data_IF_433815296196
#
_entry.id   IF_433815296196
#
_cell.length_a   1.000
_cell.length_b   1.000
_cell.length_c   1.000
_cell.angle_alpha   90.00
_cell.angle_beta   90.00
_cell.angle_gamma   90.00
#
_symmetry.space_group_name_H-M   'P 1'
#
loop_
_entity.id
_entity.type
_entity.pdbx_description
1 polymer ?
#
# COMPACT_ATOMS: atom_id res chain seq x y z
N UNK A 1 -23.59 -6.91 15.78
CA UNK A 1 -22.77 -6.02 17.37
C UNK A 1 -22.01 -4.85 15.97
N UNK A 2 -22.62 -3.35 15.83
CA UNK A 2 -21.60 -2.55 15.58
C UNK A 2 -20.51 -2.27 15.90
N UNK A 3 -19.81 -1.99 15.21
CA UNK A 3 -18.29 -1.53 15.12
C UNK A 3 -18.16 0.23 15.46
N UNK A 4 -17.86 0.59 16.48
CA UNK A 4 -18.29 2.05 17.00
C UNK A 4 -16.70 2.56 16.96
N UNK A 5 -16.74 3.63 15.94
CA UNK A 5 -15.55 4.10 15.65
C UNK A 5 -15.30 5.10 16.50
N UNK A 6 -14.39 5.72 16.99
CA UNK A 6 -14.20 6.88 17.69
C UNK A 6 -12.67 7.97 17.23
N UNK A 7 -13.26 8.78 16.66
CA UNK A 7 -11.61 9.82 16.12
C UNK A 7 -11.75 10.98 17.25
N UNK A 8 -10.51 10.88 17.73
CA UNK A 8 -10.05 12.13 18.32
C UNK A 8 -9.61 13.14 17.90
N UNK A 9 -10.14 14.14 17.76
CA UNK A 9 -9.66 15.61 17.46
C UNK A 9 -9.05 16.62 18.27
N UNK A 10 -7.87 17.10 17.72
CA UNK A 10 -7.49 17.62 18.93
C UNK A 10 -6.88 19.01 17.50
N UNK A 11 -7.44 20.76 17.96
CA UNK A 11 -7.39 21.43 17.13
C UNK A 11 -6.26 22.05 18.93
N UNK A 12 -5.41 23.38 18.06
CA UNK A 12 -4.18 23.63 19.25
C UNK A 12 -5.58 24.60 20.15
N UNK A 13 -6.77 24.42 20.49
CA UNK A 13 -7.38 25.02 21.89
C UNK A 13 -8.72 23.92 22.25
N UNK A 14 -9.06 23.07 21.68
CA UNK A 14 -10.14 22.33 22.07
C UNK A 14 -9.92 20.79 21.35
N UNK A 15 -10.58 19.90 22.57
CA UNK A 15 -10.65 18.56 22.32
C UNK A 15 -11.80 18.23 22.22
N UNK A 16 -12.24 17.86 20.59
CA UNK A 16 -13.72 17.62 20.02
C UNK A 16 -13.66 16.07 19.97
N UNK A 17 -14.74 15.23 20.67
CA UNK A 17 -15.32 13.68 20.34
C UNK A 17 -16.28 14.01 19.57
N UNK A 18 -16.20 13.46 18.80
CA UNK A 18 -17.33 13.17 17.66
C UNK A 18 -17.46 11.59 17.29
N UNK A 19 -18.52 11.12 17.97
CA UNK A 19 -19.31 9.75 17.37
C UNK A 19 -20.26 9.78 16.57
N UNK A 20 -19.78 9.02 15.08
CA UNK A 20 -20.45 8.74 14.03
C UNK A 20 -21.35 7.30 14.06
N UNK A 21 -22.56 7.60 14.10
CA UNK A 21 -23.47 6.52 14.13
C UNK A 21 -23.65 6.23 12.95
N UNK A 22 -23.55 4.71 12.03
CA UNK A 22 -23.66 4.52 10.98
C UNK A 22 -25.17 3.83 10.81
N UNK A 23 -26.41 4.18 11.03
CA UNK A 23 -27.46 4.01 10.81
C UNK A 23 -27.97 3.33 9.03
N UNK A 24 -28.26 2.13 9.09
CA UNK A 24 -28.68 1.92 7.65
C UNK A 24 -30.42 2.51 7.82
N UNK A 25 -30.45 2.90 6.70
CA UNK A 25 -31.64 2.65 6.51
C UNK A 25 -32.74 4.53 6.60
N UNK A 26 -33.23 4.82 5.50
CA UNK A 26 -34.38 5.86 5.01
C UNK A 26 -34.80 6.50 6.34
N UNK A 27 -34.76 7.97 6.39
CA UNK A 27 -35.58 8.59 6.61
C UNK A 27 -35.26 9.92 7.53
N UNK A 28 -35.24 10.94 7.09
CA UNK A 28 -34.96 12.55 7.81
C UNK A 28 -33.89 12.62 9.31
N UNK A 29 -32.89 13.04 9.21
CA UNK A 29 -32.40 13.05 10.61
C UNK A 29 -32.15 14.35 10.77
N UNK A 30 -33.21 14.96 12.05
CA UNK A 30 -33.00 16.10 12.49
C UNK A 30 -31.49 16.28 13.55
N UNK A 31 -30.27 16.91 12.76
CA UNK A 31 -28.70 16.95 13.53
C UNK A 31 -29.00 17.86 14.65
N UNK A 32 -29.13 17.11 16.23
CA UNK A 32 -28.88 17.99 17.10
C UNK A 32 -27.51 18.21 17.40
N UNK A 33 -26.53 19.26 17.25
CA UNK A 33 -25.53 19.43 17.60
C UNK A 33 -24.99 19.77 19.60
N UNK A 34 -24.74 19.18 19.78
CA UNK A 34 -23.99 18.91 21.01
C UNK A 34 -23.13 19.54 21.55
N UNK A 35 -23.05 21.41 21.12
CA UNK A 35 -22.13 21.78 21.76
C UNK A 35 -21.69 21.81 23.44
N UNK A 36 -20.71 20.00 23.74
CA UNK A 36 -20.70 20.41 25.33
C UNK A 36 -19.49 21.17 26.00
N UNK A 37 -19.83 22.38 26.37
CA UNK A 37 -18.15 23.48 26.76
C UNK A 37 -17.73 22.68 28.01
N UNK A 38 -16.54 22.21 27.69
CA UNK A 38 -15.66 21.89 28.87
C UNK A 38 -14.89 22.91 29.60
N UNK A 39 -15.67 22.76 31.28
CA UNK A 39 -14.96 23.50 31.79
C UNK A 39 -13.56 22.81 32.54
N UNK A 40 -12.33 23.99 32.49
CA UNK A 40 -11.00 23.77 33.10
C UNK A 40 -11.17 22.43 34.48
N UNK A 41 -9.89 22.32 34.20
CA UNK A 41 -9.07 21.05 35.11
C UNK A 41 -8.27 22.07 35.99
N UNK A 42 -8.60 21.14 37.59
CA UNK A 42 -7.09 22.12 38.22
C UNK A 42 -6.08 21.05 38.50
N UNK A 43 -5.05 21.90 37.82
CA UNK A 43 -3.83 20.88 38.48
C UNK A 43 -3.05 20.56 39.71
N UNK A 44 -2.62 19.56 39.92
CA UNK A 44 -1.74 19.57 41.10
C UNK A 44 -0.89 19.16 40.47
N UNK A 45 0.47 19.92 41.22
CA UNK A 45 1.28 19.97 40.81
C UNK A 45 2.53 18.64 41.94
N UNK A 46 2.73 17.37 41.40
CA UNK A 46 3.58 16.21 42.37
C UNK A 46 4.76 16.03 41.80
N UNK A 47 5.91 16.73 42.03
CA UNK A 47 7.11 17.00 41.88
C UNK A 47 8.12 15.42 41.38
N UNK A 48 7.61 14.42 40.53
CA UNK A 48 8.37 13.37 40.24
C UNK A 48 8.41 13.02 38.25
N UNK A 49 9.18 12.32 37.57
CA UNK A 49 8.66 12.44 36.39
C UNK A 49 7.45 11.67 35.53
N UNK A 50 6.24 12.24 35.96
CA UNK A 50 5.14 12.10 35.54
C UNK A 50 4.51 12.22 34.57
N UNK A 51 4.33 11.25 33.42
CA UNK A 51 3.19 11.20 32.75
C UNK A 51 2.42 12.27 32.55
N UNK A 52 2.38 13.37 31.67
CA UNK A 52 0.62 13.97 31.86
C UNK A 52 -0.70 13.75 31.14
N UNK A 53 -1.47 13.02 31.95
CA UNK A 53 -2.43 12.51 31.61
C UNK A 53 -3.57 13.39 31.40
N UNK A 54 -4.32 12.88 30.19
CA UNK A 54 -5.22 13.57 29.60
C UNK A 54 -6.75 12.43 30.61
N UNK A 55 -8.30 12.97 31.10
CA UNK A 55 -9.41 12.25 31.36
C UNK A 55 -10.21 12.81 30.42
N UNK A 56 -10.72 11.99 29.41
CA UNK A 56 -12.46 12.67 28.96
C UNK A 56 -13.22 11.49 28.67
N UNK A 57 -14.59 11.67 29.67
CA UNK A 57 -14.98 10.70 29.66
C UNK A 57 -14.78 8.53 30.06
N UNK A 58 -13.98 9.06 30.97
CA UNK A 58 -13.56 7.83 31.28
C UNK A 58 -12.06 6.88 30.36
N UNK A 59 -11.89 7.82 29.62
CA UNK A 59 -10.36 7.72 28.52
C UNK A 59 -9.48 8.40 28.90
N UNK A 60 -8.16 8.05 29.42
CA UNK A 60 -7.02 8.91 29.88
C UNK A 60 -5.82 8.32 28.59
N UNK A 61 -5.05 9.46 28.38
CA UNK A 61 -3.87 9.70 27.40
C UNK A 61 -2.77 10.07 28.11
N UNK A 62 -1.54 9.18 27.95
CA UNK A 62 -0.74 10.03 28.31
C UNK A 62 0.33 10.19 27.01
N UNK A 63 0.89 11.79 26.96
CA UNK A 63 1.32 11.93 25.98
C UNK A 63 2.81 12.42 26.15
N UNK A 64 3.96 11.65 25.36
CA UNK A 64 5.31 12.27 25.16
C UNK A 64 5.76 12.64 23.71
N UNK A 65 6.68 13.49 23.74
CA UNK A 65 7.43 14.01 22.53
C UNK A 65 8.72 14.08 22.79
N UNK A 66 9.40 13.31 21.74
CA UNK A 66 11.00 13.18 22.21
C UNK A 66 10.97 12.70 23.71
N UNK A 67 10.50 12.27 24.11
CA UNK A 67 10.83 11.13 25.90
C UNK A 67 10.22 12.19 27.06
N UNK A 68 9.53 13.86 26.35
CA UNK A 68 9.27 14.67 27.35
C UNK A 68 7.39 14.85 27.49
N UNK A 69 7.14 14.56 28.80
CA UNK A 69 5.25 14.80 28.79
C UNK A 69 4.86 15.96 28.17
N UNK A 70 3.81 16.04 26.93
CA UNK A 70 3.36 16.59 26.38
C UNK A 70 2.10 16.89 26.83
N UNK A 71 1.19 17.91 26.74
CA UNK A 71 -0.42 18.25 26.89
C UNK A 71 -0.74 18.53 25.81
N UNK A 72 -0.75 18.64 24.74
CA UNK A 72 -1.35 18.49 23.47
C UNK A 72 -0.63 17.76 22.50
N UNK A 73 -0.91 16.97 21.26
CA UNK A 73 -0.32 16.59 20.26
C UNK A 73 0.26 17.97 19.01
N UNK A 74 1.43 17.24 18.86
CA UNK A 74 2.43 18.39 18.06
C UNK A 74 1.29 18.46 16.92
N UNK A 75 0.94 19.87 16.48
CA UNK A 75 0.50 20.38 15.16
C UNK A 75 1.00 19.78 13.73
N UNK A 76 2.11 19.76 14.02
CA UNK A 76 2.34 18.64 12.49
C UNK A 76 4.11 18.62 12.69
N UNK A 77 4.61 17.56 11.44
CA UNK A 77 5.91 17.29 11.96
C UNK A 77 6.49 16.03 11.16
N UNK A 78 7.05 15.35 11.37
CA UNK A 78 7.72 14.11 10.71
C UNK A 78 8.12 13.03 12.20
N UNK A 79 7.26 12.18 12.62
CA UNK A 79 7.24 11.54 13.80
C UNK A 79 7.42 10.23 13.63
N UNK A 80 8.10 9.36 13.86
CA UNK A 80 7.32 7.93 14.28
C UNK A 80 6.49 7.89 15.72
N UNK A 81 5.27 7.65 15.65
CA UNK A 81 4.60 7.29 16.80
C UNK A 81 4.24 5.87 16.98
N UNK A 82 4.35 6.00 17.86
CA UNK A 82 3.86 4.82 19.16
C UNK A 82 2.44 4.72 19.96
N UNK A 83 1.54 3.97 19.55
CA UNK A 83 0.46 3.97 20.09
C UNK A 83 -0.15 2.39 21.00
N UNK A 84 0.04 2.48 22.41
CA UNK A 84 -0.39 1.76 23.10
C UNK A 84 -1.48 2.27 24.17
N UNK A 85 -2.36 1.10 23.65
CA UNK A 85 -3.62 0.93 24.59
C UNK A 85 -4.02 -0.18 25.14
N UNK A 86 -4.80 0.45 26.24
CA UNK A 86 -5.56 -0.83 27.26
C UNK A 86 -7.06 -0.87 26.72
N UNK A 87 -7.88 -2.42 26.76
CA UNK A 87 -8.94 -1.72 26.21
C UNK A 87 -9.67 -1.75 25.20
N UNK A 88 -8.36 -0.94 24.41
CA UNK A 88 -9.05 -0.39 22.85
C UNK A 88 -7.91 -0.72 21.46
N UNK A 89 -7.68 -0.63 20.63
CA UNK A 89 -7.12 -0.60 19.44
C UNK A 89 -6.86 0.60 19.61
N UNK A 90 -5.51 1.39 19.82
CA UNK A 90 -5.67 2.72 19.13
C UNK A 90 -4.20 2.74 18.22
N UNK A 91 -3.90 3.58 16.88
CA UNK A 91 -3.16 4.11 15.87
C UNK A 91 -3.44 5.46 15.60
N UNK A 92 -2.43 6.10 14.92
CA UNK A 92 -2.01 7.38 14.63
C UNK A 92 -2.30 6.98 13.30
N UNK A 93 -3.37 8.05 12.88
CA UNK A 93 -3.47 8.42 11.04
C UNK A 93 -3.11 9.42 11.15
N UNK A 94 -2.09 9.23 10.39
CA UNK A 94 -1.12 10.28 9.54
C UNK A 94 -1.23 11.28 8.65
N UNK A 95 -2.50 10.81 7.75
CA UNK A 95 -3.34 11.65 6.43
C UNK A 95 -3.92 12.53 7.58
N UNK A 96 -5.02 12.18 8.15
CA UNK A 96 -5.84 12.97 9.46
C UNK A 96 -4.88 13.73 10.09
N UNK A 97 -3.85 13.17 10.54
CA UNK A 97 -3.18 13.89 11.78
C UNK A 97 -4.28 13.76 13.05
N UNK A 98 -4.51 12.68 13.57
CA UNK A 98 -5.62 12.09 14.67
C UNK A 98 -5.25 10.69 15.12
N UNK A 99 -5.15 10.74 16.15
CA UNK A 99 -5.22 9.57 16.98
C UNK A 99 -6.18 8.39 16.87
N UNK A 100 -6.41 7.49 16.24
CA UNK A 100 -7.78 6.43 16.12
C UNK A 100 -8.25 5.72 17.10
N UNK A 101 -9.09 5.22 17.66
CA UNK A 101 -9.33 4.30 19.09
C UNK A 101 -10.60 3.65 18.30
N UNK A 102 -10.58 2.35 18.30
CA UNK A 102 -11.34 1.71 17.99
C UNK A 102 -11.58 -0.03 18.73
N UNK A 103 -12.28 -0.72 18.77
CA UNK A 103 -12.27 -1.76 19.52
C UNK A 103 -12.48 -1.69 20.84
N UNK A 104 -13.16 -1.02 21.29
CA UNK A 104 -13.32 -0.45 22.67
C UNK A 104 -14.30 -1.63 23.50
N UNK A 105 -13.31 -2.25 24.53
CA UNK A 105 -14.01 -3.23 25.27
C UNK A 105 -14.17 -2.69 26.94
N UNK A 106 -13.76 -1.59 27.58
CA UNK A 106 -13.73 -1.18 29.19
C UNK A 106 -13.24 0.80 28.64
N UNK A 107 -12.94 1.02 30.08
CA UNK A 107 -12.14 2.36 30.19
C UNK A 107 -11.23 1.89 29.63
N UNK A 108 -10.70 3.10 28.64
CA UNK A 108 -9.53 3.21 27.54
C UNK A 108 -8.04 4.22 28.71
N UNK A 109 -7.08 3.62 28.69
CA UNK A 109 -5.71 4.43 28.58
C UNK A 109 -5.17 4.18 27.64
N UNK A 110 -4.25 5.22 27.16
CA UNK A 110 -3.63 4.77 26.01
C UNK A 110 -2.08 5.82 26.34
N UNK A 111 -0.68 5.38 26.27
CA UNK A 111 0.19 6.07 25.97
C UNK A 111 0.89 6.53 24.35
N UNK A 112 1.11 7.59 24.43
CA UNK A 112 1.01 7.69 22.87
C UNK A 112 2.77 8.72 23.00
N UNK A 113 3.41 8.40 22.54
CA UNK A 113 4.68 8.60 21.89
C UNK A 113 4.90 9.25 20.67
N UNK A 114 5.60 10.03 20.39
CA UNK A 114 5.74 10.97 18.82
C UNK A 114 7.61 11.10 19.16
N UNK A 115 7.73 10.52 18.40
CA UNK A 115 9.67 10.78 18.23
C UNK A 115 10.13 11.14 16.75
N UNK A 116 10.79 12.30 17.09
CA UNK A 116 11.29 12.79 15.28
C UNK A 116 12.21 12.50 15.10
N UNK A 117 12.86 11.47 15.26
CA UNK A 117 13.85 10.56 15.01
C UNK A 117 13.40 9.29 13.80
N UNK A 118 12.88 10.40 12.88
CA UNK A 118 12.16 9.10 12.09
C UNK A 118 13.09 8.38 11.20
N UNK A 119 12.83 7.27 10.54
CA UNK A 119 13.12 6.06 10.13
C UNK A 119 12.41 6.18 8.51
N UNK A 120 13.69 6.07 7.57
CA UNK A 120 13.04 6.37 6.08
C UNK A 120 12.46 5.24 5.57
N UNK A 121 11.66 4.99 5.12
CA UNK A 121 11.03 3.84 4.61
C UNK A 121 11.91 2.88 3.90
N UNK A 122 12.65 3.16 2.88
CA UNK A 122 13.98 2.78 2.18
C UNK A 122 14.75 2.57 2.58
N UNK A 123 15.13 2.76 4.12
CA UNK A 123 16.33 1.66 5.60
C UNK A 123 15.69 1.01 5.85
N UNK A 124 14.36 1.29 6.54
CA UNK A 124 13.62 0.19 7.10
C UNK A 124 13.12 -1.39 6.01
N UNK A 125 13.05 -1.28 4.89
CA UNK A 125 13.06 -2.40 3.63
C UNK A 125 14.27 -3.04 3.28
N UNK A 126 15.60 -2.08 3.43
CA UNK A 126 16.92 -2.24 3.22
C UNK A 126 17.28 -3.60 4.73
N UNK A 127 17.08 -2.92 5.80
CA UNK A 127 17.13 -3.91 6.82
C UNK A 127 16.51 -5.37 6.96
N UNK A 128 14.88 -4.95 6.63
CA UNK A 128 14.55 -6.79 6.91
C UNK A 128 13.85 -7.31 5.40
N UNK A 129 14.15 -6.84 4.22
CA UNK A 129 14.26 -7.37 3.03
C UNK A 129 15.29 -8.83 3.50
N UNK A 130 14.71 -9.82 2.85
CA UNK A 130 15.32 -10.95 2.83
C UNK A 130 16.38 -11.94 1.74
N UNK A 131 15.94 -11.14 0.45
CA UNK A 131 17.31 -10.99 -0.48
C UNK A 131 17.74 -10.35 -0.80
N UNK A 132 19.17 -10.09 -1.11
CA UNK A 132 19.70 -9.00 -1.84
C UNK A 132 20.17 -9.67 -2.93
N UNK A 133 19.27 -9.18 -4.50
CA UNK A 133 19.57 -9.70 -5.56
C UNK A 133 18.61 -8.67 -6.71
N UNK A 134 19.31 -7.82 -7.56
CA UNK A 134 18.59 -6.52 -8.22
C UNK A 134 17.77 -5.79 -7.39
N UNK A 135 18.21 -5.30 -6.73
CA UNK A 135 17.53 -4.68 -5.22
C UNK A 135 17.25 -5.50 -4.14
N UNK A 136 17.14 -5.01 -3.04
CA UNK A 136 16.31 -5.22 -1.63
C UNK A 136 15.04 -6.00 -1.59
N UNK A 137 14.54 -7.26 -1.35
CA UNK A 137 12.95 -7.85 -1.80
C UNK A 137 12.99 -8.46 -0.81
N UNK A 138 11.84 -8.65 -0.99
CA UNK A 138 10.79 -9.73 0.49
C UNK A 138 10.34 -11.12 -0.37
N UNK A 139 10.65 -12.21 0.01
CA UNK A 139 10.67 -13.58 -0.21
C UNK A 139 10.01 -14.28 0.94
N UNK A 140 9.21 -15.21 0.33
CA UNK A 140 9.11 -16.27 1.69
C UNK A 140 7.02 -16.58 1.45
N UNK A 141 6.87 -17.14 2.25
CA UNK A 141 5.27 -17.23 2.39
C UNK A 141 4.62 -16.22 2.96
N UNK A 142 5.37 -15.52 4.03
CA UNK A 142 4.43 -14.24 4.84
C UNK A 142 5.50 -13.32 5.72
N UNK A 143 6.04 -12.69 4.70
CA UNK A 143 6.99 -11.81 5.39
C UNK A 143 6.41 -10.27 5.71
N UNK A 144 6.60 -10.07 6.47
CA UNK A 144 6.72 -8.60 7.16
C UNK A 144 7.03 -7.34 6.44
N UNK A 145 5.93 -7.40 5.22
CA UNK A 145 5.98 -6.41 4.11
C UNK A 145 5.07 -5.65 3.79
N UNK A 146 4.06 -5.73 4.97
CA UNK A 146 2.55 -5.15 4.36
C UNK A 146 2.61 -3.26 5.07
N UNK A 147 2.26 -2.46 4.29
CA UNK A 147 1.65 -1.44 4.07
C UNK A 147 0.92 -0.43 3.85
N UNK A 148 -0.02 0.29 4.44
CA UNK A 148 -1.27 1.05 4.94
C UNK A 148 -0.67 2.42 3.73
N UNK A 149 -1.55 2.04 2.23
CA UNK A 149 -1.38 2.92 1.67
C UNK A 149 -2.67 3.09 0.73
N UNK A 150 -3.21 4.71 0.47
CA UNK A 150 -4.63 4.66 -0.01
C UNK A 150 -5.83 3.99 0.73
N UNK A 151 -5.56 4.08 2.12
CA UNK A 151 -6.41 3.59 2.81
C UNK A 151 -7.30 2.06 2.97
N UNK A 152 -5.85 1.24 2.22
CA UNK A 152 -6.14 -0.29 1.79
C UNK A 152 -4.89 -0.66 2.35
N UNK A 153 -4.98 -2.05 2.62
CA UNK A 153 -3.84 -3.45 2.84
C UNK A 153 -2.91 -3.50 0.97
N UNK A 154 -1.63 -2.56 1.43
CA UNK A 154 -0.98 -3.05 0.09
C UNK A 154 0.23 -4.19 0.65
N UNK A 155 1.16 -4.27 -0.09
CA UNK A 155 2.34 -5.30 0.07
C UNK A 155 3.88 -4.64 -0.39
N UNK A 156 5.22 -4.45 0.26
CA UNK A 156 6.54 -3.96 -0.06
C UNK A 156 6.87 -4.94 -1.17
N UNK A 157 7.26 -5.34 -2.39
CA UNK A 157 8.10 -5.78 -3.24
C UNK A 157 9.44 -5.51 -2.29
N UNK A 158 9.84 -4.56 -2.73
CA UNK A 158 11.76 -4.46 -2.53
C UNK A 158 11.65 -3.41 -2.53
N UNK A 159 13.17 -2.62 -2.35
CA UNK A 159 13.64 -1.53 -2.77
C UNK A 159 14.37 -1.94 -3.92
N UNK A 160 13.53 -1.11 -5.43
CA UNK A 160 14.61 -1.82 -6.63
C UNK A 160 14.87 -0.60 -7.73
N UNK A 161 16.34 -0.71 -8.29
CA UNK A 161 16.51 0.21 -8.94
C UNK A 161 15.37 0.39 -10.25
N UNK A 162 14.66 1.94 -10.37
CA UNK A 162 14.22 1.92 -11.27
C UNK A 162 14.56 3.53 -12.24
N UNK A 163 13.65 3.33 -13.53
CA UNK A 163 14.56 4.61 -13.98
C UNK A 163 13.56 5.85 -13.62
N UNK A 164 14.17 6.89 -13.70
CA UNK A 164 13.64 8.44 -13.49
C UNK A 164 13.68 9.18 -14.34
N UNK A 165 14.72 9.22 -15.40
CA UNK A 165 14.74 10.27 -16.52
C UNK A 165 14.41 9.23 -17.71
N UNK A 166 13.76 9.94 -18.94
CA UNK A 166 14.06 9.40 -20.07
C UNK A 166 15.21 9.20 -20.92
N UNK A 167 14.84 8.02 -21.14
CA UNK A 167 16.39 7.29 -21.67
C UNK A 167 16.67 6.15 -20.84
N UNK A 168 16.50 6.22 -19.58
CA UNK A 168 17.10 5.80 -18.21
C UNK A 168 18.31 5.69 -18.46
N UNK A 169 19.13 6.81 -18.75
CA UNK A 169 20.89 7.16 -18.43
C UNK A 169 21.21 6.76 -17.00
N UNK A 170 20.31 6.61 -15.82
CA UNK A 170 20.20 6.65 -14.43
C UNK A 170 19.26 5.51 -14.05
N UNK A 171 19.62 4.62 -13.11
CA UNK A 171 18.61 4.16 -12.30
C UNK A 171 18.70 4.55 -11.07
N UNK A 172 17.84 4.79 -10.08
CA UNK A 172 17.83 4.82 -8.64
C UNK A 172 16.88 3.66 -7.54
N UNK A 173 17.24 3.61 -6.59
CA UNK A 173 16.33 2.61 -5.69
C UNK A 173 15.41 3.25 -5.22
N UNK A 174 13.58 2.66 -5.58
CA UNK A 174 12.83 3.23 -4.83
C UNK A 174 12.05 2.06 -4.49
N UNK A 175 11.12 2.53 -3.03
CA UNK A 175 10.50 1.34 -2.71
C UNK A 175 9.43 0.62 -3.34
N UNK A 176 8.94 -0.40 -3.82
CA UNK A 176 8.16 -0.37 -4.85
C UNK A 176 7.24 -1.49 -3.76
N UNK A 177 5.51 -1.02 -4.50
CA UNK A 177 4.66 -1.82 -3.36
C UNK A 177 3.45 -1.85 -4.83
N UNK A 178 2.58 -3.31 -4.31
CA UNK A 178 1.50 -4.04 -4.80
C UNK A 178 0.62 -3.68 -4.01
N UNK A 179 -0.82 -3.69 -4.78
CA UNK A 179 -1.99 -4.00 -3.67
C UNK A 179 -2.04 -5.44 -3.46
N UNK A 180 -2.49 -4.97 -2.47
CA UNK A 180 -3.02 -6.82 -1.85
C UNK A 180 -3.84 -7.61 -2.49
N UNK A 181 -5.00 -6.85 -2.95
CA UNK A 181 -6.25 -7.71 -3.24
C UNK A 181 -6.10 -7.14 -4.86
N UNK A 182 -6.72 -7.69 -6.25
CA UNK A 182 -6.76 -7.83 -7.53
C UNK A 182 -7.94 -6.84 -7.65
N UNK A 183 -7.64 -5.68 -8.64
CA UNK A 183 -8.58 -5.08 -9.08
C UNK A 183 -9.83 -5.49 -9.90
N UNK A 184 -9.63 -6.60 -10.16
CA UNK A 184 -10.59 -7.32 -10.59
C UNK A 184 -9.94 -7.88 -12.24
N UNK A 185 -10.69 -9.08 -13.08
CA UNK A 185 -10.42 -9.14 -13.85
C UNK A 185 -10.05 -8.44 -15.47
N UNK A 186 -9.52 -8.11 -15.99
CA UNK A 186 -8.91 -6.86 -16.72
C UNK A 186 -8.32 -7.30 -17.91
N UNK A 187 -8.60 -7.08 -19.54
CA UNK A 187 -8.31 -7.19 -20.47
C UNK A 187 -7.02 -6.65 -20.51
N UNK A 188 -5.52 -7.39 -20.75
CA UNK A 188 -4.67 -6.47 -20.58
C UNK A 188 -4.28 -5.69 -22.35
N UNK A 189 -4.87 -5.98 -23.56
CA UNK A 189 -4.74 -5.22 -24.59
C UNK A 189 -5.21 -6.35 -25.74
N UNK A 190 -4.75 -5.52 -26.65
CA UNK A 190 -5.14 -6.53 -28.10
C UNK A 190 -3.64 -7.17 -28.38
N UNK A 191 -2.47 -6.93 -28.10
CA UNK A 191 -1.30 -7.44 -28.18
C UNK A 191 -0.51 -7.17 -26.88
N UNK A 192 0.75 -8.30 -26.70
CA UNK A 192 1.40 -7.75 -24.91
C UNK A 192 2.31 -6.47 -24.94
N UNK A 193 2.22 -5.46 -25.73
CA UNK A 193 3.35 -4.09 -25.78
C UNK A 193 2.30 -3.35 -24.64
N UNK A 194 3.21 -3.10 -23.34
CA UNK A 194 2.66 -1.90 -22.67
C UNK A 194 2.21 -1.05 -22.63
N UNK A 195 3.17 -0.46 -23.76
CA UNK A 195 2.45 1.09 -23.72
C UNK A 195 1.12 1.25 -24.87
N UNK A 196 -0.02 1.86 -24.44
CA UNK A 196 -1.11 2.14 -25.03
C UNK A 196 -1.94 0.50 -24.85
N UNK A 197 -1.51 -0.20 -24.04
CA UNK A 197 -2.34 -1.36 -23.49
C UNK A 197 -3.71 -1.02 -22.82
N UNK A 198 -4.48 -1.95 -23.07
CA UNK A 198 -5.77 -1.19 -22.25
C UNK A 198 -5.66 -1.18 -20.52
N UNK A 199 -4.98 -2.09 -20.24
CA UNK A 199 -4.56 -2.45 -18.73
C UNK A 199 -3.59 -0.90 -18.18
N UNK A 200 -2.86 -0.76 -18.74
CA UNK A 200 -1.86 0.88 -18.92
C UNK A 200 -3.18 1.70 -18.50
N UNK A 201 -3.81 1.65 -19.66
CA UNK A 201 -4.89 3.42 -19.78
C UNK A 201 -5.78 2.94 -18.87
N UNK A 202 -6.37 1.66 -17.97
CA UNK A 202 -6.55 1.56 -17.03
C UNK A 202 -6.39 1.85 -16.32
N UNK A 203 -4.97 1.55 -16.01
CA UNK A 203 -4.24 2.03 -14.40
C UNK A 203 -3.86 3.73 -14.28
N UNK A 204 -3.47 4.06 -15.42
CA UNK A 204 -3.29 5.52 -15.34
C UNK A 204 -4.18 6.78 -15.65
N UNK A 205 -5.07 6.27 -16.51
CA UNK A 205 -6.65 7.42 -16.16
C UNK A 205 -7.50 6.97 -15.18
N UNK A 206 -7.57 6.07 -15.50
CA UNK A 206 -9.31 5.01 -14.25
C UNK A 206 -8.58 5.23 -12.93
N UNK A 207 -8.14 4.29 -12.51
CA UNK A 207 -7.31 3.65 -11.19
C UNK A 207 -6.85 4.94 -10.88
N UNK A 208 -5.86 5.71 -11.42
CA UNK A 208 -5.14 6.77 -11.26
C UNK A 208 -5.93 8.32 -11.50
N UNK A 209 -7.23 8.76 -10.88
CA UNK A 209 -8.03 9.65 -10.50
C UNK A 209 -9.60 9.33 -10.49
N UNK A 210 -9.24 8.26 -9.93
CA UNK A 210 -10.47 7.56 -8.70
C UNK A 210 -11.88 7.90 -9.55
N UNK A 211 -12.01 7.27 -11.14
CA UNK A 211 -13.18 7.76 -11.87
C UNK A 211 -14.21 6.95 -11.47
N UNK A 212 -15.57 7.14 -11.68
CA UNK A 212 -16.58 6.23 -10.78
C UNK A 212 -16.68 5.42 -12.30
N UNK A 213 -16.44 5.83 -13.94
CA UNK A 213 -16.45 5.33 -14.72
C UNK A 213 -15.82 5.09 -15.85
N UNK A 214 -15.37 3.83 -16.51
CA UNK A 214 -13.89 3.56 -17.04
C UNK A 214 -14.23 2.54 -18.36
N UNK A 215 -15.35 2.93 -19.30
CA UNK A 215 -16.14 2.41 -20.03
C UNK A 215 -15.09 1.82 -21.57
N UNK A 216 -14.24 3.09 -21.43
CA UNK A 216 -13.29 2.74 -22.73
C UNK A 216 -12.29 1.87 -22.54
N UNK A 217 -11.54 1.71 -21.34
CA UNK A 217 -10.70 0.65 -20.67
C UNK A 217 -11.49 -0.60 -19.82
N UNK A 218 -13.00 -0.60 -19.71
CA UNK A 218 -13.07 -1.48 -18.51
C UNK A 218 -13.15 -2.75 -19.01
N UNK A 219 -12.69 -3.83 -19.64
CA UNK A 219 -13.03 -4.86 -20.42
C UNK A 219 -12.55 -6.54 -19.46
N UNK A 220 -13.07 -6.87 -18.97
CA UNK A 220 -13.32 -8.12 -17.98
C UNK A 220 -12.86 -9.58 -18.95
N UNK A 221 -13.39 -9.70 -20.39
CA UNK A 221 -12.88 -11.16 -21.21
C UNK A 221 -13.18 -10.59 -22.49
N UNK A 222 -12.36 -11.17 -23.48
CA UNK A 222 -12.15 -11.31 -24.95
C UNK A 222 -12.89 -10.08 -25.40
N UNK A 223 -14.12 -9.79 -25.88
CA UNK A 223 -14.49 -8.78 -26.73
C UNK A 223 -15.82 -7.95 -26.31
N UNK A 224 -16.39 -8.26 -25.43
CA UNK A 224 -17.71 -8.03 -25.03
C UNK A 224 -18.67 -7.50 -23.79
N UNK A 225 -17.67 -8.09 -23.02
CA UNK A 225 -18.07 -7.72 -21.63
C UNK A 225 -17.49 -6.56 -20.86
N UNK A 226 -17.92 -5.44 -20.98
CA UNK A 226 -17.41 -4.31 -20.23
C UNK A 226 -18.01 -4.32 -18.50
N UNK A 227 -17.57 -4.54 -17.88
CA UNK A 227 -17.69 -4.27 -16.57
C UNK A 227 -18.21 -2.20 -15.96
N UNK A 228 -18.76 -2.19 -15.29
CA UNK A 228 -18.32 -0.91 -15.09
C UNK A 228 -17.45 -0.63 -14.13
N UNK A 229 -16.02 0.11 -14.31
CA UNK A 229 -15.03 -0.41 -13.13
C UNK A 229 -15.34 1.44 -12.86
N UNK A 230 -15.57 1.00 -11.18
CA UNK A 230 -15.70 1.92 -11.04
C UNK A 230 -14.51 1.99 -9.67
N UNK A 231 -14.20 3.24 -9.67
CA UNK A 231 -12.50 3.10 -8.87
C UNK A 231 -12.76 4.80 -7.91
N UNK A 232 -14.44 5.02 -7.87
CA UNK A 232 -14.33 6.49 -6.75
C UNK A 232 -13.93 5.91 -5.66
N UNK A 233 -13.98 4.39 -4.97
CA UNK A 233 -13.73 4.38 -3.58
C UNK A 233 -12.37 4.13 -3.65
N UNK A 234 -11.65 2.81 -4.51
CA UNK A 234 -10.80 2.73 -4.18
C UNK A 234 -9.03 3.23 -4.90
N UNK A 235 -9.76 3.85 -6.40
CA UNK A 235 -8.19 4.18 -7.17
C UNK A 235 -7.43 5.69 -6.25
N UNK A 236 -6.31 5.77 -6.77
CA UNK A 236 -5.54 6.74 -6.36
C UNK A 236 -5.85 8.19 -7.29
N UNK A 237 -5.87 8.88 -6.06
CA UNK A 237 -5.88 10.47 -6.72
C UNK A 237 -4.66 10.89 -6.21
N UNK A 238 -4.33 11.19 -7.53
CA UNK A 238 -2.46 11.71 -7.41
C UNK A 238 -2.16 12.83 -6.78
N UNK A 239 -3.31 14.13 -6.48
CA UNK A 239 -3.08 14.85 -5.74
C UNK A 239 -3.51 14.74 -4.25
N UNK A 240 -4.09 13.88 -3.85
CA UNK A 240 -3.89 13.63 -2.45
C UNK A 240 -2.70 13.39 -1.71
N UNK A 241 -2.86 13.01 -0.26
CA UNK A 241 -1.80 12.47 0.78
C UNK A 241 -1.53 11.38 0.28
N UNK A 242 -1.95 10.05 -0.41
CA UNK A 242 -1.00 9.14 -1.13
C UNK A 242 -0.57 9.48 -2.34
N UNK A 243 -1.23 9.60 -3.14
CA UNK A 243 -1.02 10.24 -4.57
C UNK A 243 0.38 10.71 -4.61
N UNK A 244 0.66 11.29 -3.80
CA UNK A 244 1.57 12.83 -3.72
C UNK A 244 3.14 11.74 -3.28
N UNK A 245 3.02 10.66 -2.82
CA UNK A 245 4.55 9.76 -2.47
C UNK A 245 4.33 8.83 -3.59
N UNK A 246 3.95 9.01 -4.83
CA UNK A 246 3.81 8.18 -6.22
C UNK A 246 4.72 8.98 -6.78
N UNK A 247 6.25 8.07 -7.24
CA UNK A 247 6.67 8.46 -8.15
C UNK A 247 6.43 8.20 -9.60
N UNK A 248 6.91 9.21 -10.17
CA UNK A 248 6.56 9.25 -11.66
C UNK A 248 8.23 8.33 -12.57
N UNK A 249 7.50 7.14 -13.34
CA UNK A 249 9.19 6.18 -13.55
C UNK A 249 8.73 6.03 -14.96
N UNK A 250 10.22 5.66 -15.54
CA UNK A 250 10.00 5.03 -16.97
C UNK A 250 10.10 3.08 -16.45
N UNK A 251 8.97 2.75 -16.75
CA UNK A 251 9.12 1.28 -16.43
C UNK A 251 9.54 0.63 -17.80
N UNK A 252 10.08 -0.44 -17.39
CA UNK A 252 10.68 -1.59 -17.90
C UNK A 252 9.97 -2.36 -19.05
N UNK A 253 10.20 -2.39 -19.73
CA UNK A 253 9.43 -3.36 -21.15
C UNK A 253 9.87 -3.90 -22.18
N UNK A 254 11.32 -4.73 -21.73
CA UNK A 254 11.62 -5.32 -22.72
C UNK A 254 11.04 -6.34 -22.68
N UNK A 255 11.31 -7.64 -23.56
CA UNK A 255 9.98 -8.58 -23.76
C UNK A 255 11.46 -9.86 -23.14
N UNK A 256 10.59 -11.39 -22.55
CA UNK A 256 10.99 -12.33 -22.63
C UNK A 256 10.74 -12.96 -23.82
N UNK A 257 11.08 -14.12 -23.99
CA UNK A 257 11.15 -15.18 -24.85
C UNK A 257 10.69 -16.45 -24.82
N UNK A 258 10.48 -16.96 -23.83
CA UNK A 258 10.28 -18.11 -22.92
C UNK A 258 9.45 -18.16 -21.87
N UNK A 259 8.61 -18.76 -21.33
CA UNK A 259 8.26 -19.21 -20.36
C UNK A 259 9.17 -19.91 -19.14
N UNK A 260 10.79 -20.57 -19.41
CA UNK A 260 11.13 -21.42 -18.80
C UNK A 260 12.92 -20.56 -18.73
N UNK A 261 12.52 -19.51 -18.04
CA UNK A 261 13.68 -18.73 -18.01
C UNK A 261 13.77 -18.47 -15.87
N UNK A 262 14.71 -18.01 -15.43
CA UNK A 262 15.16 -17.83 -14.00
C UNK A 262 14.32 -16.79 -13.62
N UNK A 263 14.12 -15.97 -12.67
CA UNK A 263 13.96 -14.67 -11.91
C UNK A 263 14.80 -13.62 -12.62
N UNK A 264 16.27 -14.25 -12.35
CA UNK A 264 17.48 -13.07 -12.88
C UNK A 264 17.58 -12.73 -14.40
N UNK A 265 17.26 -14.01 -15.10
CA UNK A 265 16.93 -14.08 -16.74
C UNK A 265 15.71 -13.20 -16.96
N UNK A 266 14.86 -12.95 -16.46
CA UNK A 266 13.66 -12.80 -16.41
C UNK A 266 14.26 -10.18 -16.44
N UNK A 267 14.59 -11.03 -15.29
CA UNK A 267 15.30 -9.23 -14.93
C UNK A 267 16.31 -8.51 -15.96
N UNK A 268 16.80 -9.27 -16.24
CA UNK A 268 18.20 -8.76 -17.33
C UNK A 268 17.26 -8.47 -18.73
N UNK A 269 16.12 -9.19 -18.90
CA UNK A 269 15.32 -8.83 -20.25
C UNK A 269 14.29 -7.62 -20.32
N UNK A 270 13.74 -7.88 -19.03
CA UNK A 270 12.83 -6.68 -18.69
C UNK A 270 13.62 -5.50 -18.90
N UNK A 271 14.71 -5.16 -18.01
CA UNK A 271 15.34 -3.79 -17.87
C UNK A 271 15.83 -3.35 -19.42
N UNK A 272 15.96 -4.58 -20.66
CA UNK A 272 16.74 -4.01 -21.85
C UNK A 272 16.08 -3.11 -22.70
N UNK A 273 14.96 -2.30 -22.13
CA UNK A 273 13.61 -1.36 -22.77
C UNK A 273 12.94 -1.24 -21.91
N UNK A 274 12.81 0.13 -21.65
CA UNK A 274 11.72 1.78 -21.04
C UNK A 274 10.94 2.02 -21.98
N UNK A 275 10.05 2.57 -21.26
CA UNK A 275 9.15 3.64 -21.79
C UNK A 275 9.30 4.68 -22.08
N UNK A 276 8.51 5.39 -23.07
CA UNK A 276 9.71 6.74 -23.54
C UNK A 276 8.43 7.55 -22.71
N UNK A 277 7.42 7.44 -21.88
CA UNK A 277 6.98 7.98 -20.97
C UNK A 277 6.57 7.87 -19.86
N UNK A 278 7.03 8.55 -18.84
CA UNK A 278 6.90 8.42 -17.01
C UNK A 278 5.36 8.34 -16.91
N UNK A 279 4.79 7.22 -16.16
CA UNK A 279 4.20 7.09 -15.75
C UNK A 279 3.62 6.51 -14.55
N UNK A 280 2.81 6.29 -13.47
CA UNK A 280 2.73 6.28 -12.10
C UNK A 280 2.99 4.57 -11.56
N UNK A 281 1.78 4.07 -12.51
CA UNK A 281 0.97 3.25 -12.08
C UNK A 281 1.19 1.79 -13.19
N UNK A 282 1.96 0.53 -12.99
CA UNK A 282 2.16 -0.62 -13.40
C UNK A 282 2.00 -1.77 -12.71
N UNK A 283 2.56 -3.26 -13.40
CA UNK A 283 2.37 -4.47 -12.81
C UNK A 283 3.10 -4.82 -12.12
N UNK A 284 3.56 -5.71 -11.62
CA UNK A 284 4.37 -7.01 -11.56
C UNK A 284 5.20 -7.25 -12.79
N UNK A 285 6.34 -7.80 -12.17
CA UNK A 285 7.41 -8.39 -13.53
C UNK A 285 7.50 -9.85 -13.30
N UNK A 286 7.27 -10.80 -13.88
CA UNK A 286 7.87 -11.60 -13.76
C UNK A 286 9.05 -12.40 -12.70
N UNK A 287 9.86 -11.48 -13.02
CA UNK A 287 11.15 -11.44 -12.05
C UNK A 287 10.40 -11.37 -10.56
N UNK A 288 9.72 -10.25 -10.53
CA UNK A 288 9.36 -9.64 -9.07
C UNK A 288 8.62 -10.73 -8.44
N UNK A 289 7.84 -11.87 -9.46
CA UNK A 289 7.45 -12.63 -8.61
C UNK A 289 8.45 -14.02 -8.50
N UNK A 290 8.95 -13.81 -9.40
CA UNK A 290 10.19 -15.20 -8.99
C UNK A 290 11.40 -14.98 -7.91
N UNK A 291 11.61 -13.94 -7.78
CA UNK A 291 12.48 -13.78 -6.63
C UNK A 291 11.45 -13.27 -5.11
N UNK A 292 10.23 -13.34 -5.29
CA UNK A 292 9.50 -13.70 -4.18
C UNK A 292 9.25 -15.27 -3.61
N UNK A 293 9.71 -15.84 -4.45
CA UNK A 293 9.84 -17.46 -3.74
C UNK A 293 11.14 -18.15 -2.94
N UNK A 294 11.01 -17.74 -1.94
CA UNK A 294 12.02 -18.56 -1.10
C UNK A 294 13.18 -19.72 -1.31
N UNK A 295 14.39 -19.02 -1.39
CA UNK A 295 15.51 -20.27 -2.00
C UNK A 295 15.41 -20.86 -3.43
N UNK A 296 14.49 -20.02 -3.82
CA UNK A 296 14.09 -20.57 -5.63
C UNK A 296 15.47 -20.38 -6.37
N UNK A 297 15.79 -21.12 -7.53
CA UNK A 297 16.74 -20.47 -8.41
C UNK A 297 16.43 -20.74 -9.25
N UNK A 298 16.08 -21.84 -9.80
CA UNK A 298 15.35 -22.42 -11.14
C UNK A 298 14.25 -21.92 -12.21
N UNK A 299 13.68 -22.12 -13.21
CA UNK A 299 12.88 -21.68 -14.51
C UNK A 299 11.86 -21.30 -13.32
N UNK A 300 11.02 -20.66 -14.01
CA UNK A 300 9.57 -20.01 -13.32
C UNK A 300 8.48 -20.62 -13.95
N UNK A 301 9.07 -21.08 -14.97
CA UNK A 301 7.63 -21.75 -15.73
C UNK A 301 7.52 -23.48 -15.83
N UNK A 302 6.47 -24.09 -16.68
CA UNK A 302 5.99 -25.77 -16.19
C UNK A 302 6.86 -26.33 -16.34
N UNK A 303 7.49 -26.12 -17.01
CA UNK A 303 9.30 -27.31 -16.77
C UNK A 303 9.69 -27.26 -15.89
N UNK A 304 9.91 -26.05 -15.21
CA UNK A 304 10.99 -25.95 -14.31
C UNK A 304 10.09 -26.28 -12.54
N UNK A 305 9.10 -26.16 -12.83
CA UNK A 305 7.63 -26.07 -12.28
C UNK A 305 7.79 -25.61 -10.52
N UNK A 306 8.21 -24.73 -9.82
CA UNK A 306 8.67 -24.02 -8.52
C UNK A 306 7.28 -24.42 -7.51
N UNK A 307 7.20 -25.75 -7.99
CA UNK A 307 6.24 -26.73 -6.99
C UNK A 307 6.28 -26.25 -5.57
N UNK A 308 4.84 -25.80 -4.85
CA UNK A 308 4.74 -26.00 -3.67
C UNK A 308 5.26 -23.90 -3.68
N UNK A 309 5.27 -23.28 -4.43
CA UNK A 309 5.04 -21.56 -4.38
C UNK A 309 4.36 -21.06 -3.28
N UNK A 310 2.80 -21.94 -3.73
CA UNK A 310 2.20 -21.22 -2.29
C UNK A 310 2.55 -20.86 -1.19
N UNK A 311 3.77 -21.74 -0.66
CA UNK A 311 3.98 -22.33 1.09
C UNK A 311 4.91 -21.66 0.43
N UNK A 312 6.25 -20.84 -0.59
CA UNK A 312 7.25 -20.10 -0.43
C UNK A 312 6.99 -19.08 -1.05
N UNK A 313 6.12 -18.63 -1.36
CA UNK A 313 5.65 -17.12 -1.96
C UNK A 313 4.54 -16.48 -1.71
N UNK A 314 4.51 -14.71 -1.05
CA UNK A 314 3.63 -13.95 -0.85
C UNK A 314 3.09 -13.31 -1.97
N UNK A 315 4.03 -13.52 -3.26
CA UNK A 315 3.37 -13.13 -4.05
C UNK A 315 1.95 -14.06 -5.12
N UNK A 316 1.93 -15.39 -4.48
CA UNK A 316 0.86 -15.45 -5.42
C UNK A 316 -0.51 -15.29 -5.59
N UNK A 317 -1.23 -15.48 -6.50
CA UNK A 317 -2.56 -15.37 -6.92
C UNK A 317 -3.35 -16.38 -6.77
N UNK A 318 -4.94 -16.29 -6.25
CA UNK A 318 -6.14 -17.01 -6.67
C UNK A 318 -6.08 -17.88 -8.45
N UNK A 319 -5.60 -17.12 -8.80
CA UNK A 319 -6.31 -17.47 -10.37
C UNK A 319 -4.82 -17.21 -11.34
N UNK A 320 -5.25 -16.83 -12.66
CA UNK A 320 -4.34 -15.99 -13.19
C UNK A 320 -4.32 -15.16 -12.70
N UNK A 321 -2.99 -14.34 -13.05
CA UNK A 321 -2.82 -12.78 -12.41
C UNK A 321 -1.66 -12.13 -13.86
N UNK A 322 -1.64 -11.12 -14.21
CA UNK A 322 -1.25 -10.70 -14.97
C UNK A 322 0.30 -9.90 -14.53
N UNK A 323 1.26 -9.57 -15.56
CA UNK A 323 2.79 -9.13 -15.19
C UNK A 323 2.57 -8.19 -16.39
N UNK A 324 3.72 -7.20 -16.29
CA UNK A 324 4.38 -6.71 -17.37
C UNK A 324 5.37 -7.44 -18.25
N UNK A 325 5.81 -8.06 -17.90
CA UNK A 325 6.76 -9.19 -18.79
C UNK A 325 6.11 -9.86 -20.12
N UNK A 326 6.24 -9.15 -21.06
CA UNK A 326 5.99 -10.34 -22.37
C UNK A 326 6.18 -10.92 -22.49
N UNK A 327 5.83 -12.52 -23.20
CA UNK A 327 6.71 -13.51 -23.41
C UNK A 327 6.79 -13.31 -25.45
N UNK A 328 5.62 -12.94 -26.13
CA UNK A 328 5.76 -13.01 -27.46
C UNK A 328 4.81 -11.41 -27.58
N UNK A 329 5.38 -10.92 -28.91
CA UNK A 329 4.54 -9.91 -29.16
C UNK A 329 2.61 -10.14 -29.06
N UNK A 330 2.17 -11.18 -28.80
CA UNK A 330 1.05 -11.11 -28.18
C UNK A 330 0.41 -11.46 -27.16
N UNK A 331 1.68 -12.13 -26.11
CA UNK A 331 1.48 -13.06 -25.34
C UNK A 331 1.95 -12.74 -24.06
N UNK A 332 1.73 -11.57 -23.37
CA UNK A 332 2.02 -11.10 -21.88
C UNK A 332 2.16 -12.73 -21.04
N UNK A 333 2.97 -12.67 -19.91
CA UNK A 333 3.09 -13.61 -18.94
C UNK A 333 2.39 -13.44 -17.86
N UNK A 334 1.56 -14.44 -17.52
CA UNK A 334 1.07 -14.60 -16.21
C UNK A 334 1.46 -15.56 -15.01
N UNK A 335 1.22 -14.90 -13.66
CA UNK A 335 1.12 -15.75 -12.97
C UNK A 335 -0.02 -16.58 -12.62
N UNK A 336 0.30 -18.26 -12.32
CA UNK A 336 -0.88 -19.22 -12.59
C UNK A 336 -0.65 -19.31 -11.05
N UNK A 337 -1.97 -19.87 -10.47
CA UNK A 337 -1.90 -20.00 -8.57
C UNK A 337 -1.70 -21.46 -8.34
N UNK A 338 -1.34 -22.38 -9.36
CA UNK A 338 -0.25 -23.78 -9.19
C UNK A 338 1.41 -23.22 -9.20
N UNK A 339 1.55 -21.95 -9.20
CA UNK A 339 3.02 -21.40 -8.81
C UNK A 339 4.11 -21.84 -9.51
N UNK A 340 3.84 -21.29 -11.12
CA UNK A 340 4.32 -20.84 -12.48
C UNK A 340 4.28 -19.70 -13.13
N UNK A 341 5.18 -19.38 -14.08
CA UNK A 341 4.18 -18.43 -15.58
C UNK A 341 3.93 -19.61 -16.86
N UNK A 342 3.14 -18.73 -16.80
CA UNK A 342 2.62 -19.24 -17.77
C UNK A 342 2.05 -18.27 -19.01
N UNK A 343 2.60 -18.05 -20.20
CA UNK A 343 1.95 -17.29 -21.58
C UNK A 343 0.41 -17.27 -22.04
N UNK A 344 -0.48 -16.16 -22.15
CA UNK A 344 -1.62 -16.03 -22.41
C UNK A 344 -2.05 -15.25 -23.11
N UNK A 345 -3.25 -15.56 -24.41
CA UNK A 345 -3.80 -13.92 -25.09
C UNK A 345 -3.92 -12.90 -24.59
N UNK A 346 -3.20 -11.47 -24.95
CA UNK A 346 -3.32 -10.38 -24.43
C UNK A 346 -5.19 -9.95 -24.44
N UNK A 347 -6.00 -10.77 -25.06
CA UNK A 347 -7.38 -10.71 -25.30
C UNK A 347 -8.11 -11.08 -23.98
N UNK A 348 -7.06 -12.17 -22.90
CA UNK A 348 -8.37 -12.67 -22.06
C UNK A 348 -8.24 -11.57 -20.77
N UNK A 349 -9.41 -11.59 -19.95
CA UNK A 349 -9.76 -10.96 -19.11
C UNK A 349 -8.85 -11.87 -17.90
N UNK A 350 -7.96 -11.24 -17.01
CA UNK A 350 -7.01 -12.06 -15.42
C UNK A 350 -7.18 -11.03 -14.76
N UNK A 351 -6.94 -11.18 -13.53
CA UNK A 351 -6.33 -10.26 -12.20
C UNK A 351 -5.51 -10.23 -12.46
N UNK A 352 -5.79 -8.18 -12.18
CA UNK A 352 -4.58 -7.28 -12.36
C UNK A 352 -4.28 -6.90 -10.29
N UNK A 353 -3.35 -6.62 -9.99
CA UNK A 353 -2.79 -5.48 -8.61
C UNK A 353 -2.07 -4.69 -8.85
N UNK A 354 -2.68 -3.19 -8.73
CA UNK A 354 -1.42 -2.48 -8.96
C UNK A 354 0.06 -2.12 -8.70
N UNK A 355 0.70 -2.32 -9.17
CA UNK A 355 2.07 -1.62 -8.61
C UNK A 355 3.10 -0.26 -8.91
N UNK A 356 3.35 0.10 -7.90
CA UNK A 356 3.84 1.37 -7.98
C UNK A 356 5.00 1.88 -7.25
N UNK A 357 5.29 2.55 -7.49
CA UNK A 357 6.88 3.21 -6.64
C UNK A 357 6.77 4.59 -5.69
N UNK A 358 7.12 4.52 -4.74
CA UNK A 358 7.43 5.30 -3.73
C UNK A 358 8.46 6.63 -3.83
N UNK A 359 8.43 7.81 -3.53
CA UNK A 359 9.57 8.80 -3.53
C UNK A 359 10.33 8.51 -2.10
N UNK A 360 11.73 8.93 -2.91
CA UNK A 360 12.66 7.96 -1.54
C UNK A 360 12.75 8.89 -0.20
N UNK A 361 11.79 10.18 -0.18
CA UNK A 361 11.64 11.08 1.34
C UNK A 361 10.47 10.52 1.90
N UNK A 362 9.52 9.12 1.79
CA UNK A 362 8.45 8.53 2.57
C UNK A 362 9.45 8.17 3.63
N UNK A 363 8.38 8.30 4.95
CA UNK A 363 9.45 7.85 5.71
C UNK A 363 8.08 6.82 6.79
N UNK A 364 8.90 5.94 7.44
CA UNK A 364 7.73 5.15 8.76
C UNK A 364 7.32 6.09 9.51
N UNK A 365 6.05 6.56 9.49
CA UNK A 365 5.01 6.99 11.21
C UNK A 365 4.74 5.98 12.31
N UNK A 366 4.65 4.72 11.69
CA UNK A 366 4.64 3.18 13.15
C UNK A 366 3.87 2.48 11.94
N UNK A 367 3.47 1.21 12.83
CA UNK A 367 3.87 -0.02 12.73
C UNK A 367 5.13 -0.79 12.15
N UNK A 368 4.79 -2.33 11.88
CA UNK A 368 5.82 -3.53 12.04
C UNK A 368 5.81 -4.07 11.15
N UNK A 369 5.13 -3.60 9.45
CA UNK A 369 4.84 -4.47 8.38
C UNK A 369 4.04 -5.83 8.51
N UNK A 370 3.75 -5.96 9.63
CA UNK A 370 3.07 -7.16 10.08
C UNK A 370 1.53 -6.95 8.86
N UNK A 371 0.73 -8.05 8.77
CA UNK A 371 -0.77 -7.71 8.51
C UNK A 371 -1.46 -6.97 8.97
N UNK A 372 -1.50 -7.00 10.67
CA UNK A 372 -2.27 -6.49 11.93
C UNK A 372 -2.18 -5.24 12.15
N UNK A 373 -0.55 -4.89 11.92
CA UNK A 373 0.43 -3.85 12.03
C UNK A 373 1.22 -3.36 10.93
N UNK A 374 0.31 -3.29 9.69
CA UNK A 374 1.09 -2.75 8.39
C UNK A 374 1.71 -1.19 9.21
N UNK A 375 3.04 -1.00 8.26
CA UNK A 375 3.20 0.12 7.99
C UNK A 375 3.09 1.72 7.58
N UNK A 376 3.03 2.67 8.52
CA UNK A 376 2.06 3.78 8.40
C UNK A 376 2.63 4.89 8.00
N UNK A 377 2.86 5.53 6.73
CA UNK A 377 3.85 6.72 5.90
C UNK A 377 3.47 7.89 5.99
N UNK A 378 4.87 8.68 6.32
CA UNK A 378 4.55 9.80 5.83
C UNK A 378 5.45 10.25 4.88
N UNK A 379 5.50 12.01 4.47
CA UNK A 379 6.26 12.01 3.56
C UNK A 379 6.60 13.83 3.80
#
# INVERSE_FOLDING_TARGET
>A
MDEETYVLLLSTSKIILERRYILKSSKKIVICALLIVVSIISLTLINTRTNKTFKYKGSTIALTIDGNSATSFPASGKYNVTVNCNNAKGRWNPKTWKLEITKITGTVTCDVSFNSNVSNLTTQVNNKATRDENGKRYQGKNPDNYIWFNDELWRIIGNIPVCLTSGCATTENRVKIIRNDSIGAIKYGSNSTWIGSNIQNLLNTCYLGKKSSCDSYCYSYSTSAKGTCDYSSDGIDATDYYGKMVEDVYFNVGTGDSTSKTAANYYTQEIATHTTSATKIGLMYASDWGYAIEGFTGVLGDSGRPWNSSDKNWLMSNGYEWTMSAYSSSYPLTVYSRGYLVNHSASNGYAARPVLYLKSNVYVVSGKGTKVDPYRIGM
#
